data_IF_492397060528
#
_entry.id   IF_492397060528
#
_cell.length_a   1.000
_cell.length_b   1.000
_cell.length_c   1.000
_cell.angle_alpha   90.00
_cell.angle_beta   90.00
_cell.angle_gamma   90.00
#
_symmetry.space_group_name_H-M   'P 1'
#
loop_
_entity.id
_entity.type
_entity.pdbx_description
1 polymer ?
#
# COMPACT_ATOMS: atom_id res chain seq x y z
N UNK A 1 11.84 19.35 21.19
CA UNK A 1 12.75 18.70 20.32
C UNK A 1 13.90 17.93 21.04
N UNK A 2 14.35 18.40 21.97
CA UNK A 2 14.91 17.76 22.98
C UNK A 2 14.66 16.65 23.77
N UNK A 3 13.10 16.25 24.32
CA UNK A 3 12.94 14.89 24.37
C UNK A 3 13.05 13.72 23.38
N UNK A 4 12.72 14.31 22.00
CA UNK A 4 13.10 13.33 21.05
C UNK A 4 14.65 12.91 20.74
N UNK A 5 15.54 14.07 21.06
CA UNK A 5 17.16 13.43 20.91
C UNK A 5 17.16 12.90 22.08
N UNK A 6 17.05 13.18 23.31
CA UNK A 6 16.78 12.28 24.44
C UNK A 6 16.64 10.78 24.40
N UNK A 7 15.62 10.38 23.71
CA UNK A 7 15.29 8.95 23.83
C UNK A 7 15.82 8.23 22.09
N UNK A 8 16.38 9.33 21.41
CA UNK A 8 17.19 8.55 20.47
C UNK A 8 18.70 8.46 20.81
N UNK A 9 19.26 9.42 22.21
CA UNK A 9 20.21 8.58 22.57
C UNK A 9 20.15 8.41 24.08
N UNK A 10 19.09 7.54 23.63
CA UNK A 10 19.15 6.33 25.23
C UNK A 10 19.78 5.23 25.59
N UNK A 11 20.57 5.44 26.32
CA UNK A 11 21.53 4.20 25.91
C UNK A 11 22.75 4.00 25.00
N UNK A 12 22.69 4.79 24.25
CA UNK A 12 24.24 5.01 23.37
C UNK A 12 25.24 5.58 24.14
N UNK A 13 26.03 5.12 23.64
CA UNK A 13 27.39 5.56 23.74
C UNK A 13 28.49 5.88 22.78
N UNK A 14 28.70 6.81 22.81
CA UNK A 14 29.37 7.72 21.60
C UNK A 14 30.58 7.26 21.45
N UNK A 15 31.56 7.07 22.08
CA UNK A 15 32.81 5.88 21.56
C UNK A 15 32.32 4.42 21.17
N UNK A 16 31.20 4.33 20.66
CA UNK A 16 31.04 2.51 20.93
C UNK A 16 30.94 2.91 18.66
N UNK A 17 31.59 1.57 18.19
CA UNK A 17 31.49 1.55 16.74
C UNK A 17 29.83 0.74 16.62
N UNK A 18 29.19 0.64 17.38
CA UNK A 18 28.16 0.23 17.07
C UNK A 18 26.91 1.14 17.42
N UNK A 19 27.50 2.80 18.06
CA UNK A 19 26.43 3.31 18.47
C UNK A 19 25.59 4.12 16.60
N UNK A 20 26.00 3.67 15.61
CA UNK A 20 24.90 4.43 14.71
C UNK A 20 23.97 3.53 14.60
N UNK A 21 24.42 2.17 15.27
CA UNK A 21 23.23 1.28 14.74
C UNK A 21 22.26 1.14 15.81
N UNK A 22 22.50 1.60 17.09
CA UNK A 22 21.90 1.98 18.37
C UNK A 22 20.98 2.93 18.32
N UNK A 23 21.08 3.96 17.53
CA UNK A 23 20.46 4.85 17.08
C UNK A 23 19.44 4.97 16.32
N UNK A 24 20.25 4.27 15.11
CA UNK A 24 19.18 4.23 14.06
C UNK A 24 18.14 2.60 14.64
N UNK A 25 18.01 2.14 15.34
CA UNK A 25 17.11 1.32 15.98
C UNK A 25 16.24 1.56 16.82
N UNK A 26 16.40 2.63 17.93
CA UNK A 26 15.99 3.67 18.07
C UNK A 26 15.30 4.64 17.99
N UNK A 27 15.98 5.22 16.45
CA UNK A 27 14.81 6.07 15.78
C UNK A 27 13.50 5.17 14.84
N UNK A 28 14.27 3.86 14.66
CA UNK A 28 12.96 2.73 13.89
C UNK A 28 12.03 2.45 14.85
N UNK A 29 12.33 2.13 16.27
CA UNK A 29 11.70 2.14 17.64
C UNK A 29 10.40 3.43 17.34
N UNK A 30 10.68 4.18 17.08
CA UNK A 30 9.75 5.85 17.58
C UNK A 30 8.88 5.91 16.06
N UNK A 31 8.82 4.72 15.56
CA UNK A 31 8.25 4.63 14.20
C UNK A 31 7.07 3.85 14.65
N UNK A 32 5.74 4.16 14.12
CA UNK A 32 4.29 3.24 14.64
C UNK A 32 4.96 2.09 13.74
N UNK A 33 5.59 1.28 13.00
CA UNK A 33 5.36 0.21 12.30
C UNK A 33 4.44 -0.71 12.53
N UNK A 34 3.81 -1.02 13.70
CA UNK A 34 2.85 -1.93 13.07
C UNK A 34 1.29 -1.28 13.11
N UNK A 35 0.89 0.31 13.33
CA UNK A 35 0.44 0.51 13.40
C UNK A 35 0.20 0.96 11.56
N UNK A 36 1.26 1.46 10.92
CA UNK A 36 1.54 1.72 8.99
C UNK A 36 1.25 0.46 8.55
N UNK A 37 1.60 -0.40 9.09
CA UNK A 37 1.72 -2.01 8.58
C UNK A 37 -0.40 -2.16 8.69
N UNK A 38 -0.55 -2.47 9.78
CA UNK A 38 -2.00 -2.32 9.76
C UNK A 38 -2.94 -0.96 8.83
N UNK A 39 -2.66 -0.08 8.63
CA UNK A 39 -3.04 0.64 7.65
C UNK A 39 -2.64 0.63 6.30
N UNK A 40 -1.82 0.11 6.23
CA UNK A 40 -1.37 -0.81 4.52
C UNK A 40 -2.33 -1.90 4.69
N UNK A 41 -2.17 -2.58 5.76
CA UNK A 41 -3.34 -3.83 5.17
C UNK A 41 -4.80 -3.65 4.82
N UNK A 42 -5.02 -2.36 5.61
CA UNK A 42 -6.43 -1.52 5.54
C UNK A 42 -6.40 -1.05 4.23
N UNK A 43 -5.85 -0.60 3.54
CA UNK A 43 -5.58 0.11 2.61
C UNK A 43 -5.91 -1.34 0.86
N UNK A 44 -5.44 -1.64 1.31
CA UNK A 44 -5.23 -3.28 0.64
C UNK A 44 -6.51 -3.99 0.73
N UNK A 45 -6.92 -4.43 1.95
CA UNK A 45 -7.91 -4.99 1.90
C UNK A 45 -9.40 -4.55 1.24
N UNK A 46 -9.38 -3.36 1.40
CA UNK A 46 -10.48 -1.87 1.35
C UNK A 46 -10.24 -1.92 -0.54
N UNK A 47 -9.24 -2.04 -0.68
CA UNK A 47 -9.04 -2.13 -2.43
C UNK A 47 -9.19 -3.49 -2.83
N UNK A 48 -9.10 -4.63 -2.52
CA UNK A 48 -9.19 -5.77 -2.80
C UNK A 48 -10.94 -6.22 -3.02
N UNK A 49 -11.40 -5.54 -1.81
CA UNK A 49 -13.20 -5.48 -1.63
C UNK A 49 -13.40 -4.98 -2.88
N UNK A 50 -12.90 -3.56 -2.63
CA UNK A 50 -13.61 -2.83 -4.40
C UNK A 50 -13.18 -3.86 -5.32
N UNK A 51 -12.16 -3.81 -5.99
CA UNK A 51 -11.91 -4.72 -6.74
C UNK A 51 -12.58 -5.98 -7.23
N UNK A 52 -12.86 -6.67 -6.08
CA UNK A 52 -13.75 -7.68 -6.00
C UNK A 52 -15.31 -7.66 -6.39
N UNK A 53 -16.16 -6.24 -5.81
CA UNK A 53 -16.90 -5.81 -6.50
C UNK A 53 -17.47 -5.56 -7.78
N UNK A 54 -16.02 -5.10 -8.44
CA UNK A 54 -16.02 -4.87 -9.93
C UNK A 54 -15.80 -6.06 -10.65
N UNK A 55 -15.87 -7.11 -10.24
CA UNK A 55 -15.12 -8.46 -11.08
C UNK A 55 -14.12 -8.84 -11.34
N UNK A 56 -12.51 -7.52 -10.61
CA UNK A 56 -11.70 -7.75 -11.32
C UNK A 56 -10.30 -7.66 -10.28
N UNK A 57 -10.36 -8.26 -9.16
CA UNK A 57 -9.44 -8.73 -7.78
C UNK A 57 -8.15 -8.14 -7.86
N UNK A 58 -7.62 -8.38 -9.13
CA UNK A 58 -6.53 -8.66 -9.12
C UNK A 58 -5.73 -6.99 -9.37
N UNK A 59 -6.72 -6.52 -10.23
CA UNK A 59 -6.74 -5.24 -10.38
C UNK A 59 -6.66 -4.03 -9.41
N UNK A 60 -7.74 -4.30 -8.88
CA UNK A 60 -7.77 -3.75 -7.20
C UNK A 60 -6.68 -3.56 -6.33
N UNK A 61 -6.21 -5.13 -6.16
CA UNK A 61 -5.17 -5.26 -5.30
C UNK A 61 -4.18 -4.04 -5.93
N UNK A 62 -2.98 -4.15 -7.33
CA UNK A 62 -2.26 -3.83 -7.97
C UNK A 62 -2.70 -2.02 -7.65
N UNK A 63 -3.35 -1.48 -8.41
CA UNK A 63 -3.63 -0.23 -7.77
C UNK A 63 -3.82 0.33 -6.41
N UNK A 64 -4.53 -0.74 -5.31
CA UNK A 64 -4.38 -0.31 -4.47
C UNK A 64 -2.82 -0.51 -3.73
N UNK A 65 -1.95 -1.17 -4.18
CA UNK A 65 -0.60 -1.59 -3.12
C UNK A 65 0.07 -0.55 -3.90
N UNK A 66 -0.32 -0.25 -5.52
CA UNK A 66 0.78 1.17 -5.89
C UNK A 66 0.64 2.40 -5.72
N UNK A 67 -1.15 2.94 -5.54
CA UNK A 67 -1.48 4.04 -5.10
C UNK A 67 -1.98 4.21 -3.70
N UNK A 68 -2.31 3.30 -3.19
CA UNK A 68 -3.02 3.56 -1.32
C UNK A 68 -4.09 3.99 -1.84
N UNK A 69 -4.81 5.03 -1.21
CA UNK A 69 -5.95 5.22 -1.39
C UNK A 69 -6.23 5.65 -2.74
N UNK A 70 -5.61 6.63 -3.66
CA UNK A 70 -5.63 6.47 -4.56
C UNK A 70 -6.25 5.80 -5.45
N UNK A 71 -5.40 4.15 -5.18
CA UNK A 71 -5.82 3.54 -6.17
C UNK A 71 -7.62 3.38 -5.77
N UNK A 72 -8.03 3.17 -4.93
CA UNK A 72 -9.55 3.40 -4.78
C UNK A 72 -10.21 3.99 -6.30
N UNK A 73 -10.05 4.97 -6.17
CA UNK A 73 -11.23 5.53 -7.13
C UNK A 73 -10.85 5.89 -8.61
N UNK A 74 -9.27 4.91 -9.25
CA UNK A 74 -8.98 4.73 -10.24
C UNK A 74 -9.88 2.70 -10.63
N UNK A 75 -9.93 2.37 -9.43
CA UNK A 75 -10.92 1.20 -9.60
C UNK A 75 -12.21 1.43 -10.00
N UNK A 76 -12.68 2.77 -8.87
CA UNK A 76 -14.05 3.21 -8.94
C UNK A 76 -13.96 3.91 -10.64
N UNK A 77 -13.45 4.70 -10.91
CA UNK A 77 -13.50 5.60 -12.21
C UNK A 77 -13.57 4.96 -13.31
N UNK A 78 -12.47 3.93 -13.33
CA UNK A 78 -12.41 2.49 -14.67
C UNK A 78 -13.52 2.04 -14.95
N UNK A 79 -14.05 2.53 -16.20
CA UNK A 79 -15.13 1.39 -16.91
C UNK A 79 -15.11 0.09 -16.31
N UNK A 80 -15.38 -0.49 -16.78
CA UNK A 80 -16.05 -1.89 -16.62
C UNK A 80 -15.04 -2.16 -17.82
N UNK A 81 -13.95 -3.07 -17.55
CA UNK A 81 -13.25 -3.07 -19.02
C UNK A 81 -14.07 -3.83 -20.11
N UNK A 82 -14.42 -3.39 -20.92
CA UNK A 82 -15.29 -3.69 -21.99
C UNK A 82 -15.40 -5.21 -22.08
N UNK A 83 -15.99 -6.12 -21.84
CA UNK A 83 -16.22 -6.98 -22.45
C UNK A 83 -15.75 -7.49 -23.50
N UNK A 84 -14.77 -8.57 -23.65
CA UNK A 84 -14.16 -8.67 -25.07
C UNK A 84 -15.92 -9.65 -26.02
N UNK A 85 -16.84 -8.78 -25.97
CA UNK A 85 -17.90 -8.98 -26.34
C UNK A 85 -18.21 -8.49 -27.33
N UNK A 86 -17.04 -7.93 -28.18
CA UNK A 86 -17.38 -7.56 -29.86
C UNK A 86 -17.94 -9.21 -29.67
N UNK A 87 -19.15 -8.91 -30.46
CA UNK A 87 -19.82 -10.41 -30.85
C UNK A 87 -18.93 -10.31 -32.60
N UNK A 88 -18.64 -11.95 -32.67
CA UNK A 88 -18.02 -11.69 -34.34
C UNK A 88 -19.33 -11.88 -35.06
N UNK A 89 -18.95 -11.20 -36.28
CA UNK A 89 -20.24 -10.85 -37.42
C UNK A 89 -20.86 -11.94 -37.34
N UNK A 90 -22.17 -12.35 -37.61
CA UNK A 90 -22.97 -12.84 -38.46
C UNK A 90 -22.93 -13.07 -39.81
N UNK A 91 -23.05 -14.63 -39.99
CA UNK A 91 -22.39 -15.62 -40.85
C UNK A 91 -22.98 -14.59 -42.25
N UNK A 92 -22.53 -14.50 -43.20
CA UNK A 92 -23.11 -13.77 -44.34
C UNK A 92 -24.11 -14.72 -44.99
N UNK A 93 -24.73 -14.08 -45.61
CA UNK A 93 -26.20 -15.05 -46.13
C UNK A 93 -25.86 -14.74 -47.62
N UNK A 94 -25.38 -15.62 -48.53
CA UNK A 94 -25.08 -15.72 -49.78
C UNK A 94 -25.86 -17.53 -50.34
#
# INVERSE_FOLDING_TARGET
>A
MEQWLDKAMQGVDPDSPDAFLHIFLNLMSMVPWVTLLWWNLGFVAVGALLGWWRGRTVEGIVWSVVLGPIGWIIVLVRPRGRDKSTPPPLPGRR
#
